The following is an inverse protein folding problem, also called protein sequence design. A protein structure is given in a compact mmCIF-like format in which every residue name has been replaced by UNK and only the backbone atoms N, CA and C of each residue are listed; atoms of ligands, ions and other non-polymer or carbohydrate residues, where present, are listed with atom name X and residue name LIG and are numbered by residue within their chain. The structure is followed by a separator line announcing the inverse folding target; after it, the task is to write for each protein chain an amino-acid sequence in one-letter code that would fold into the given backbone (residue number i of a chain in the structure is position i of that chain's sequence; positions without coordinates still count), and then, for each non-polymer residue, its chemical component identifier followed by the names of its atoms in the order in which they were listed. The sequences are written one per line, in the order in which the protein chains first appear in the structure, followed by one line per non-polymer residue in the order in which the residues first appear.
data_IF_632715236392
#
_entry.id   IF_632715236392
#
_cell.length_a   1.000
_cell.length_b   1.000
_cell.length_c   1.000
_cell.angle_alpha   90.00
_cell.angle_beta   90.00
_cell.angle_gamma   90.00
#
_symmetry.space_group_name_H-M   'P 1'
#
loop_
_entity.id
_entity.type
_entity.pdbx_description
1 polymer ?
#
# COMPACT_ATOMS: atom_id res chain seq x y z
N UNK A 1 -24.27 1.04 -15.66
CA UNK A 1 -23.62 0.19 -16.31
C UNK A 1 -22.13 -0.88 -16.22
N UNK A 2 -21.38 1.01 -16.57
CA UNK A 2 -19.91 0.05 -15.70
C UNK A 2 -19.77 -0.07 -14.24
N UNK A 3 -20.25 0.39 -13.11
CA UNK A 3 -20.30 0.38 -11.90
C UNK A 3 -21.01 -0.88 -11.52
N UNK A 4 -21.82 -1.51 -12.17
CA UNK A 4 -22.88 -3.17 -11.96
C UNK A 4 -22.05 -4.19 -12.74
N UNK A 5 -20.84 -4.10 -13.87
CA UNK A 5 -20.05 -5.46 -14.03
C UNK A 5 -18.89 -4.93 -13.28
N UNK A 6 -18.62 -4.20 -12.45
CA UNK A 6 -17.77 -4.01 -11.39
C UNK A 6 -17.79 -4.82 -9.71
N UNK A 7 -19.14 -4.62 -9.51
CA UNK A 7 -19.81 -5.14 -8.65
C UNK A 7 -19.85 -6.42 -8.90
N UNK A 8 -19.86 -6.93 -10.03
CA UNK A 8 -19.98 -8.31 -10.26
C UNK A 8 -18.78 -9.10 -10.07
N UNK A 9 -17.59 -8.58 -10.59
CA UNK A 9 -16.48 -8.61 -10.94
C UNK A 9 -15.54 -8.69 -9.52
N UNK A 10 -16.19 -7.96 -8.66
CA UNK A 10 -15.84 -7.35 -7.07
C UNK A 10 -15.98 -9.17 -6.18
N UNK A 11 -17.54 -9.30 -6.62
CA UNK A 11 -18.76 -10.35 -5.83
C UNK A 11 -18.40 -11.36 -6.62
N UNK A 12 -18.10 -11.72 -8.33
CA UNK A 12 -17.17 -12.86 -8.58
C UNK A 12 -15.62 -13.35 -7.52
N UNK A 13 -15.15 -12.06 -7.14
CA UNK A 13 -13.18 -12.20 -6.75
C UNK A 13 -13.92 -12.74 -5.40
N UNK A 14 -15.14 -12.11 -4.74
CA UNK A 14 -15.23 -12.77 -3.01
C UNK A 14 -16.11 -13.75 -3.41
N UNK A 15 -16.13 -14.90 -4.28
CA UNK A 15 -16.84 -16.07 -4.29
C UNK A 15 -18.04 -15.99 -4.22
N UNK A 16 -18.02 -15.06 -3.43
CA UNK A 16 -20.11 -15.29 -2.88
C UNK A 16 -21.11 -15.28 -3.76
N UNK A 17 -21.41 -15.43 -4.94
CA UNK A 17 -22.56 -15.28 -5.87
C UNK A 17 -23.12 -16.83 -6.87
N UNK A 18 -24.14 -17.74 -6.44
CA UNK A 18 -24.36 -18.46 -7.22
C UNK A 18 -25.08 -17.78 -8.61
N UNK A 19 -24.20 -18.59 -9.43
CA UNK A 19 -24.62 -17.87 -10.60
C UNK A 19 -25.53 -17.98 -11.58
N UNK A 20 -27.05 -18.46 -10.91
CA UNK A 20 -28.10 -18.39 -11.58
C UNK A 20 -29.15 -16.68 -11.19
N UNK A 21 -28.39 -16.40 -10.29
CA UNK A 21 -28.95 -14.74 -9.81
C UNK A 21 -28.32 -13.80 -10.78
N UNK A 22 -27.32 -13.59 -11.47
CA UNK A 22 -27.20 -12.97 -12.04
C UNK A 22 -27.31 -12.51 -13.81
N UNK A 23 -27.78 -13.81 -14.46
CA UNK A 23 -28.32 -14.38 -15.35
C UNK A 23 -29.96 -13.16 -15.51
N UNK A 24 -30.60 -13.63 -14.29
CA UNK A 24 -31.91 -12.61 -14.09
C UNK A 24 -32.03 -11.07 -14.02
N UNK A 25 -30.75 -10.51 -13.76
CA UNK A 25 -30.47 -9.07 -13.72
C UNK A 25 -30.15 -8.44 -15.14
N UNK A 26 -29.72 -9.00 -15.95
CA UNK A 26 -29.61 -8.72 -18.09
C UNK A 26 -30.09 -8.32 -18.59
N UNK A 27 -31.50 -8.79 -17.92
CA UNK A 27 -32.88 -8.64 -19.09
C UNK A 27 -34.11 -8.26 -18.52
N UNK A 28 -34.15 -6.97 -18.45
CA UNK A 28 -34.75 -5.96 -18.52
C UNK A 28 -34.80 -4.46 -18.78
N UNK A 29 -35.34 -4.37 -20.17
CA UNK A 29 -35.30 -2.91 -20.72
C UNK A 29 -36.41 -2.26 -19.86
N UNK A 30 -36.16 -1.18 -19.48
CA UNK A 30 -36.95 -0.31 -18.72
C UNK A 30 -37.63 0.75 -20.39
N UNK A 31 -38.30 0.30 -21.17
CA UNK A 31 -38.97 1.35 -21.89
C UNK A 31 -40.12 2.02 -20.74
N UNK A 32 -39.68 3.07 -20.11
CA UNK A 32 -40.82 4.29 -20.27
C UNK A 32 -40.32 5.48 -20.84
N UNK A 33 -41.37 5.87 -21.71
CA UNK A 33 -41.79 7.32 -22.14
C UNK A 33 -42.87 7.70 -21.32
N UNK A 34 -42.56 8.93 -20.70
CA UNK A 34 -44.27 9.52 -20.33
C UNK A 34 -43.84 10.80 -20.06
N UNK A 35 -44.08 11.80 -21.37
CA UNK A 35 -44.18 13.18 -21.18
C UNK A 35 -45.21 13.75 -20.23
N UNK A 36 -45.33 14.20 -19.32
CA UNK A 36 -46.22 15.39 -19.47
C UNK A 36 -45.73 17.11 -18.28
N UNK A 37 -45.75 18.01 -19.38
CA UNK A 37 -46.18 19.35 -19.32
C UNK A 37 -46.59 19.32 -17.74
N UNK A 38 -46.68 20.67 -17.22
CA UNK A 38 -47.47 22.03 -16.93
C UNK A 38 -46.78 22.85 -15.87
N UNK A 39 -47.51 24.32 -16.21
CA UNK A 39 -46.79 25.45 -15.47
C UNK A 39 -47.03 25.56 -14.66
N UNK A 40 -46.58 27.19 -14.13
CA UNK A 40 -46.75 27.63 -13.02
C UNK A 40 -45.77 28.50 -12.07
N UNK A 41 -45.90 29.54 -12.76
CA UNK A 41 -45.74 30.75 -12.55
C UNK A 41 -45.11 31.42 -11.29
N UNK A 42 -44.26 32.53 -11.12
CA UNK A 42 -44.18 33.71 -10.22
C UNK A 42 -43.35 33.58 -8.85
N UNK A 43 -42.10 34.39 -8.88
CA UNK A 43 -42.11 36.17 -8.35
C UNK A 43 -40.97 36.30 -8.00
N UNK A 44 -39.77 37.19 -8.21
CA UNK A 44 -39.01 38.08 -7.60
C UNK A 44 -39.41 38.37 -6.58
N UNK A 45 -37.44 38.60 -5.90
CA UNK A 45 -37.17 39.85 -5.08
C UNK A 45 -35.30 39.58 -5.34
N UNK A 46 -35.05 40.86 -6.24
CA UNK A 46 -34.05 41.19 -5.83
C UNK A 46 -33.25 42.45 -5.08
N UNK A 47 -32.13 41.69 -4.25
CA UNK A 47 -31.29 43.03 -4.20
C UNK A 47 -29.65 42.94 -4.32
N UNK A 48 -29.15 43.68 -5.10
CA UNK A 48 -27.96 44.17 -4.91
C UNK A 48 -27.65 44.95 -3.67
N UNK A 49 -25.94 45.28 -3.42
CA UNK A 49 -25.35 45.87 -3.07
C UNK A 49 -23.68 45.36 -3.13
N UNK A 50 -22.90 45.79 -4.19
CA UNK A 50 -22.05 46.03 -3.84
C UNK A 50 -20.40 46.15 -3.26
N UNK A 51 -19.63 46.30 -3.85
CA UNK A 51 -18.69 46.71 -3.54
C UNK A 51 -17.84 46.57 -2.43
N UNK A 52 -16.49 46.45 -2.14
CA UNK A 52 -15.11 46.77 -1.26
C UNK A 52 -14.08 46.95 -1.99
N UNK A 53 -13.47 47.63 -2.77
CA UNK A 53 -12.05 47.39 -3.63
C UNK A 53 -10.72 48.09 -2.46
N UNK A 54 -9.57 47.02 -2.98
CA UNK A 54 -8.11 47.45 -2.81
C UNK A 54 -7.56 47.36 -1.83
N UNK A 55 -6.37 47.17 -2.05
CA UNK A 55 -5.19 47.68 -1.48
C UNK A 55 -4.21 46.39 -0.70
N UNK A 56 -3.55 45.74 -0.57
CA UNK A 56 -2.07 45.82 -0.85
C UNK A 56 -1.05 44.93 -1.41
N UNK A 57 -0.02 45.32 -2.14
CA UNK A 57 0.61 44.06 -2.11
C UNK A 57 1.92 43.99 -0.99
N UNK A 58 2.23 42.39 -0.82
CA UNK A 58 3.33 41.94 0.09
C UNK A 58 3.52 41.03 -0.77
N UNK A 59 4.54 41.01 -1.62
CA UNK A 59 5.33 40.03 -2.00
C UNK A 59 6.43 39.17 -1.43
N UNK A 60 5.70 37.77 -1.02
CA UNK A 60 6.53 37.00 -0.32
C UNK A 60 7.03 36.10 -1.57
N UNK A 61 8.52 35.91 -1.64
CA UNK A 61 9.09 34.74 -2.43
C UNK A 61 8.93 33.40 -1.85
N UNK A 62 8.37 32.64 -3.07
CA UNK A 62 8.18 31.50 -2.88
C UNK A 62 9.20 30.55 -3.38
N UNK A 63 10.58 30.28 -3.03
CA UNK A 63 11.21 29.48 -3.09
C UNK A 63 11.66 28.50 -2.19
N UNK A 64 11.08 27.35 -2.85
CA UNK A 64 11.38 26.12 -2.65
C UNK A 64 10.67 24.54 -3.81
N UNK A 65 11.14 25.00 -5.05
CA UNK A 65 10.58 23.87 -6.02
C UNK A 65 11.00 22.71 -5.52
N UNK A 66 10.04 22.12 -5.09
CA UNK A 66 9.55 20.72 -5.37
C UNK A 66 10.30 19.83 -7.08
N UNK A 67 10.95 19.92 -7.29
CA UNK A 67 11.49 19.25 -8.69
C UNK A 67 10.81 17.79 -8.64
N UNK A 68 9.92 17.84 -9.73
CA UNK A 68 9.37 16.78 -10.35
C UNK A 68 10.29 15.93 -11.25
N UNK A 69 11.06 14.89 -10.51
CA UNK A 69 12.11 14.36 -11.07
C UNK A 69 11.70 13.66 -11.93
N UNK A 70 11.86 14.12 -13.99
CA UNK A 70 11.58 13.63 -14.60
C UNK A 70 11.77 12.01 -14.78
N UNK A 71 10.71 11.00 -15.52
CA UNK A 71 11.04 9.44 -15.39
C UNK A 71 13.01 9.27 -15.80
N UNK A 72 13.27 9.77 -16.66
CA UNK A 72 14.64 9.74 -17.13
C UNK A 72 15.48 9.65 -15.86
N UNK A 73 15.12 10.87 -14.94
CA UNK A 73 16.16 11.05 -13.96
C UNK A 73 16.14 9.94 -12.72
N UNK A 74 15.29 9.07 -12.70
CA UNK A 74 14.71 7.86 -11.67
C UNK A 74 15.43 6.97 -13.08
N UNK A 75 15.39 6.63 -13.57
CA UNK A 75 15.58 5.86 -14.62
C UNK A 75 17.22 5.61 -14.25
N UNK A 76 17.59 6.69 -14.21
CA UNK A 76 19.34 7.49 -14.15
C UNK A 76 19.99 6.75 -12.97
N UNK A 77 19.11 7.04 -11.66
CA UNK A 77 19.50 6.66 -10.39
C UNK A 77 19.20 5.09 -10.64
N UNK A 78 18.15 4.66 -11.24
CA UNK A 78 17.91 2.99 -10.74
C UNK A 78 19.25 2.10 -11.48
N UNK A 79 19.62 2.98 -12.68
CA UNK A 79 21.25 2.19 -13.51
C UNK A 79 21.87 2.03 -12.92
N UNK A 80 22.02 3.51 -11.92
CA UNK A 80 23.15 3.48 -11.06
C UNK A 80 23.54 2.78 -10.01
N UNK A 81 22.17 2.70 -9.36
CA UNK A 81 21.71 1.50 -8.76
C UNK A 81 22.42 -0.07 -8.97
N UNK A 82 22.25 -0.13 -10.13
CA UNK A 82 22.13 -1.94 -10.53
C UNK A 82 24.03 -1.78 -11.09
N UNK A 83 24.18 -1.12 -11.37
CA UNK A 83 25.75 -1.11 -11.95
C UNK A 83 26.46 -1.34 -10.18
N UNK A 84 26.09 -0.51 -9.85
CA UNK A 84 27.17 -0.59 -8.10
C UNK A 84 26.60 -2.19 -7.15
N UNK A 85 25.24 -2.49 -7.61
CA UNK A 85 25.26 -3.70 -6.93
C UNK A 85 25.44 -5.42 -7.79
N UNK A 86 26.20 -4.85 -9.08
CA UNK A 86 26.52 -6.12 -9.91
C UNK A 86 28.25 -5.57 -10.62
N UNK A 87 29.69 -5.58 -9.84
CA UNK A 87 30.48 -5.84 -10.33
C UNK A 87 31.16 -6.18 -10.81
N UNK A 88 30.77 -7.93 -11.01
CA UNK A 88 30.90 -8.84 -12.15
C UNK A 88 30.37 -8.75 -13.40
N UNK A 89 29.43 -8.49 -13.66
CA UNK A 89 28.86 -8.27 -15.09
C UNK A 89 29.78 -7.26 -16.16
N UNK A 90 30.42 -7.58 -16.84
CA UNK A 90 30.58 -6.45 -18.45
C UNK A 90 29.96 -4.69 -17.74
N UNK A 91 30.33 -3.76 -17.16
CA UNK A 91 29.82 -2.79 -16.49
C UNK A 91 29.19 -2.46 -17.87
N UNK A 92 27.48 -1.97 -17.35
CA UNK A 92 26.77 -0.82 -18.76
C UNK A 92 27.23 0.03 -19.55
N UNK A 93 28.31 0.52 -19.08
CA UNK A 93 29.26 1.77 -19.58
C UNK A 93 29.72 1.04 -20.91
N UNK A 94 30.42 -0.01 -20.96
CA UNK A 94 30.90 -0.62 -22.08
C UNK A 94 30.12 -0.86 -23.27
N UNK A 95 29.05 -1.53 -23.20
CA UNK A 95 28.13 -1.43 -23.30
C UNK A 95 27.48 -0.75 -23.86
N UNK A 96 26.58 0.26 -23.35
CA UNK A 96 26.75 1.77 -23.69
C UNK A 96 27.06 2.66 -24.52
N UNK A 97 28.89 2.39 -24.55
CA UNK A 97 29.68 2.97 -25.54
C UNK A 97 29.56 2.46 -26.91
N UNK A 98 28.81 1.27 -27.34
CA UNK A 98 28.88 0.46 -28.61
C UNK A 98 27.38 1.13 -29.16
N UNK A 99 26.28 0.83 -28.14
CA UNK A 99 25.51 0.87 -28.85
C UNK A 99 23.95 2.06 -27.17
N UNK A 100 24.21 2.70 -27.36
CA UNK A 100 23.39 3.83 -26.29
C UNK A 100 21.73 3.49 -26.36
N UNK A 101 21.39 3.79 -27.34
CA UNK A 101 19.96 3.63 -27.72
C UNK A 101 19.18 2.61 -27.38
N UNK A 102 19.79 1.33 -28.12
CA UNK A 102 19.62 -0.04 -28.25
C UNK A 102 20.12 -0.59 -26.97
N UNK A 103 20.95 -0.30 -25.88
CA UNK A 103 20.88 -1.03 -24.58
C UNK A 103 19.51 -0.38 -23.51
N UNK A 104 19.34 0.98 -23.72
CA UNK A 104 18.84 1.29 -22.90
C UNK A 104 17.12 0.84 -23.39
N UNK A 105 16.76 0.86 -24.78
CA UNK A 105 15.46 -0.31 -25.41
C UNK A 105 15.88 -1.69 -24.63
N UNK A 106 16.49 -2.23 -24.37
CA UNK A 106 17.10 -3.61 -23.90
C UNK A 106 16.71 -3.62 -22.71
N UNK A 107 17.27 -2.61 -21.84
CA UNK A 107 17.01 -3.04 -20.45
C UNK A 107 15.53 -2.51 -19.84
N UNK A 108 14.86 -0.88 -20.82
CA UNK A 108 13.57 -1.38 -20.56
C UNK A 108 12.60 -2.55 -20.75
N UNK A 109 13.13 -2.93 -22.22
CA UNK A 109 12.63 -4.40 -22.27
C UNK A 109 12.68 -5.53 -21.17
N UNK A 110 13.10 -5.76 -20.68
CA UNK A 110 13.92 -6.90 -19.75
C UNK A 110 12.73 -6.35 -18.46
N UNK A 111 12.62 -4.77 -17.78
CA UNK A 111 12.57 -4.22 -16.65
C UNK A 111 10.24 -5.03 -17.12
N UNK A 112 10.20 -4.35 -18.54
CA UNK A 112 8.81 -4.44 -18.73
C UNK A 112 8.21 -6.03 -18.93
N UNK A 113 9.08 -7.12 -19.43
CA UNK A 113 9.55 -8.65 -19.13
C UNK A 113 9.26 -9.11 -17.94
N UNK A 114 9.56 -8.36 -17.05
CA UNK A 114 9.70 -9.16 -15.55
C UNK A 114 8.56 -8.81 -14.26
N UNK A 115 7.78 -7.11 -15.05
CA UNK A 115 6.68 -7.12 -14.58
C UNK A 115 5.50 -7.63 -13.94
N UNK A 116 4.62 -7.82 -13.28
CA UNK A 116 3.34 -8.43 -13.64
C UNK A 116 1.92 -7.40 -14.63
N UNK A 117 1.68 -8.14 -15.58
CA UNK A 117 1.06 -7.59 -16.62
C UNK A 117 -0.22 -7.04 -16.20
N UNK A 118 -0.72 -5.45 -16.39
CA UNK A 118 -2.18 -5.22 -16.24
C UNK A 118 -3.23 -6.30 -16.15
N UNK A 119 -3.74 -6.66 -15.75
CA UNK A 119 -4.65 -7.55 -16.32
C UNK A 119 -6.29 -7.18 -17.30
N UNK A 120 -6.37 -8.17 -17.89
CA UNK A 120 -7.23 -7.55 -18.97
C UNK A 120 -8.80 -6.81 -18.67
N UNK A 121 -9.04 -7.37 -18.00
CA UNK A 121 -10.39 -6.64 -17.02
C UNK A 121 -10.11 -5.60 -16.38
N UNK A 122 -9.20 -4.76 -15.90
CA UNK A 122 -8.56 -3.56 -15.20
C UNK A 122 -8.24 -3.07 -16.32
N UNK A 123 -7.64 -2.90 -17.43
CA UNK A 123 -7.55 -2.55 -18.63
C UNK A 123 -8.89 -1.85 -18.99
N UNK A 124 -9.88 -3.00 -19.06
CA UNK A 124 -11.13 -2.24 -19.97
C UNK A 124 -12.18 -1.11 -18.63
N UNK A 125 -12.02 -1.47 -17.59
CA UNK A 125 -12.28 -0.42 -16.80
C UNK A 125 -11.72 0.74 -16.52
N UNK A 126 -10.43 0.78 -16.53
CA UNK A 126 -9.62 2.12 -15.85
C UNK A 126 -9.29 2.56 -17.48
N UNK A 127 -8.95 1.75 -18.47
CA UNK A 127 -8.69 2.37 -19.84
C UNK A 127 -7.06 2.52 -19.68
N UNK A 128 -6.70 2.14 -18.74
CA UNK A 128 -5.11 2.29 -18.69
C UNK A 128 -4.45 0.55 -19.77
N UNK A 129 -3.49 1.49 -19.96
CA UNK A 129 -2.27 0.05 -20.83
C UNK A 129 -1.07 -0.63 -19.53
N UNK A 130 -0.94 -0.06 -18.75
CA UNK A 130 -0.06 -0.28 -17.52
C UNK A 130 -0.31 -0.57 -16.06
N UNK A 131 -0.15 -0.57 -15.03
CA UNK A 131 0.04 -0.37 -13.78
C UNK A 131 0.03 0.84 -13.45
N UNK A 132 -0.84 2.17 -12.61
CA UNK A 132 -0.39 3.37 -12.58
C UNK A 132 0.96 3.65 -11.86
N UNK A 133 1.16 5.66 -12.43
CA UNK A 133 2.00 5.99 -11.44
C UNK A 133 1.77 5.58 -9.71
N UNK A 134 2.26 6.70 -8.78
CA UNK A 134 2.48 6.68 -7.34
C UNK A 134 0.79 6.95 -7.03
N UNK A 135 0.10 8.17 -7.68
CA UNK A 135 -0.74 8.41 -7.80
C UNK A 135 -2.05 7.35 -8.62
N UNK A 136 -2.67 6.33 -8.17
CA UNK A 136 -3.91 5.44 -8.95
C UNK A 136 -4.93 6.57 -8.81
N UNK A 137 -5.74 6.09 -9.85
CA UNK A 137 -6.76 6.63 -10.08
C UNK A 137 -7.80 5.60 -9.30
N UNK A 138 -8.85 6.87 -8.78
CA UNK A 138 -10.25 6.33 -8.14
C UNK A 138 -11.05 5.36 -8.82
N UNK A 139 -11.07 4.33 -8.89
CA UNK A 139 -12.14 3.34 -9.39
C UNK A 139 -13.51 3.03 -8.32
N UNK A 140 -14.65 3.69 -8.71
CA UNK A 140 -16.31 3.66 -7.61
C UNK A 140 -16.34 2.24 -7.55
N UNK A 141 -16.36 1.66 -6.14
CA UNK A 141 -16.49 0.44 -5.80
C UNK A 141 -17.84 0.31 -5.21
N UNK A 142 -19.10 -0.26 -5.55
CA UNK A 142 -20.52 -0.37 -5.01
C UNK A 142 -20.57 -0.39 -3.50
N UNK A 143 -19.69 -1.03 -3.14
CA UNK A 143 -19.31 -1.95 -1.58
C UNK A 143 -19.17 -0.67 -0.97
N UNK A 144 -18.50 0.76 -0.94
CA UNK A 144 -18.24 1.68 0.11
C UNK A 144 -18.84 2.45 0.42
N UNK A 145 -19.73 2.36 1.41
CA UNK A 145 -20.07 3.28 1.67
C UNK A 145 -20.08 4.69 2.70
N UNK A 146 -20.04 5.51 1.69
CA UNK A 146 -18.98 6.90 1.91
C UNK A 146 -20.14 7.54 3.21
N UNK A 147 -21.54 7.14 3.78
CA UNK A 147 -21.95 7.65 4.50
C UNK A 147 -21.70 7.15 5.78
N UNK A 148 -20.84 5.78 5.88
CA UNK A 148 -20.24 5.51 7.32
C UNK A 148 -19.10 6.03 7.52
N UNK A 149 -18.42 6.84 6.52
CA UNK A 149 -17.22 7.19 7.12
C UNK A 149 -17.03 8.54 7.74
N UNK A 150 -16.15 8.29 8.92
CA UNK A 150 -16.23 9.46 9.72
C UNK A 150 -15.88 11.08 8.81
N UNK A 151 -16.25 12.17 9.52
CA UNK A 151 -15.90 13.05 8.92
C UNK A 151 -14.27 13.81 9.80
N UNK A 152 -13.67 13.65 9.46
CA UNK A 152 -12.39 13.62 10.03
C UNK A 152 -11.04 14.95 8.98
N UNK A 153 -10.85 15.72 9.08
CA UNK A 153 -9.98 16.87 8.43
C UNK A 153 -9.22 16.09 8.14
N UNK A 154 -8.73 16.23 6.91
CA UNK A 154 -7.29 15.84 6.43
C UNK A 154 -6.02 16.70 7.59
N UNK A 155 -5.36 16.02 7.28
CA UNK A 155 -3.85 16.69 8.18
C UNK A 155 -2.48 15.82 7.62
N UNK A 156 -1.45 16.46 7.67
CA UNK A 156 -0.38 15.62 7.28
C UNK A 156 0.35 15.45 8.22
N UNK A 157 1.81 14.63 8.04
CA UNK A 157 2.72 14.29 9.24
C UNK A 157 2.90 15.23 9.54
N UNK A 158 3.25 15.25 11.21
CA UNK A 158 3.46 15.80 12.28
C UNK A 158 2.79 17.09 12.59
N UNK A 159 1.46 17.16 12.09
CA UNK A 159 0.49 18.24 12.42
C UNK A 159 -0.50 17.80 13.45
N UNK A 160 -0.20 16.73 14.75
CA UNK A 160 -1.08 16.39 15.79
C UNK A 160 -1.93 17.35 16.64
N UNK A 161 -1.32 18.97 16.64
CA UNK A 161 -1.76 20.26 17.04
C UNK A 161 -3.85 19.83 16.76
N UNK A 162 -3.78 20.01 15.20
CA UNK A 162 -5.10 19.87 15.05
C UNK A 162 -5.98 18.71 14.98
N UNK A 163 -5.62 17.54 15.03
CA UNK A 163 -6.03 16.37 15.22
C UNK A 163 -6.98 15.88 16.34
N UNK A 164 -8.03 15.96 16.33
CA UNK A 164 -9.05 15.31 17.70
C UNK A 164 -8.23 14.79 18.20
N UNK A 165 -8.61 13.97 19.49
CA UNK A 165 -8.24 13.18 20.15
C UNK A 165 -8.99 11.74 20.00
N UNK A 166 -10.55 11.80 19.66
CA UNK A 166 -11.43 10.85 19.50
C UNK A 166 -11.67 10.57 18.09
N UNK A 167 -11.00 10.83 16.91
CA UNK A 167 -10.13 10.28 16.00
C UNK A 167 -9.45 9.34 16.01
N UNK A 168 -9.11 8.81 17.24
CA UNK A 168 -7.96 8.10 17.36
C UNK A 168 -6.74 7.64 16.31
N UNK A 169 -6.09 8.93 16.13
CA UNK A 169 -5.01 8.99 15.59
C UNK A 169 -3.64 7.71 16.14
N UNK A 170 -3.41 6.61 15.43
CA UNK A 170 -1.99 6.18 16.01
C UNK A 170 -0.99 6.81 15.69
N UNK A 171 -0.70 7.61 14.66
CA UNK A 171 0.65 8.27 14.44
C UNK A 171 1.01 10.02 15.76
N UNK A 172 -0.62 10.06 16.04
CA UNK A 172 -0.43 11.00 17.17
C UNK A 172 -0.47 10.90 18.18
N UNK A 173 -1.31 9.58 18.29
CA UNK A 173 -1.56 9.56 19.99
C UNK A 173 -1.10 8.09 20.28
N UNK A 174 -1.00 7.29 19.86
CA UNK A 174 -0.55 6.35 19.66
C UNK A 174 -2.17 5.55 19.78
N UNK A 175 -2.94 5.55 19.63
CA UNK A 175 -4.07 5.23 19.73
C UNK A 175 -4.65 3.98 19.28
N UNK A 176 -5.19 3.44 19.82
CA UNK A 176 -5.34 1.74 18.83
C UNK A 176 -7.01 1.09 19.25
N UNK A 177 -7.19 0.90 18.10
CA UNK A 177 -8.77 0.75 18.37
C UNK A 177 -8.88 -0.90 18.54
N UNK A 178 -10.53 -1.66 19.15
CA UNK A 178 -10.60 -2.87 19.51
C UNK A 178 -9.55 -3.95 18.71
N UNK A 179 -9.99 -3.92 17.48
CA UNK A 179 -9.47 -4.42 16.40
C UNK A 179 -8.73 -4.65 15.43
N UNK A 180 -7.71 -3.51 16.53
CA UNK A 180 -6.44 -3.65 15.65
C UNK A 180 -5.41 -3.97 16.00
N UNK A 181 -4.49 -4.95 15.15
CA UNK A 181 -3.45 -5.73 16.06
C UNK A 181 -2.83 -4.88 15.98
N UNK A 182 -2.32 -4.86 17.76
CA UNK A 182 -1.03 -3.76 18.06
C UNK A 182 0.08 -4.54 18.72
N UNK A 183 0.47 -6.03 18.85
CA UNK A 183 0.87 -6.93 19.54
C UNK A 183 0.82 -8.29 19.71
N UNK A 184 1.47 -8.90 20.02
CA UNK A 184 1.93 -10.41 19.10
C UNK A 184 2.00 -10.91 20.96
N UNK A 185 1.82 -12.28 21.30
CA UNK A 185 2.26 -12.79 22.84
C UNK A 185 3.76 -13.40 22.75
N UNK A 186 4.28 -13.20 21.11
CA UNK A 186 5.68 -13.48 21.44
C UNK A 186 6.01 -12.36 20.58
N UNK A 187 7.42 -12.23 20.73
CA UNK A 187 8.28 -11.15 20.24
C UNK A 187 8.46 -11.51 18.75
N UNK A 188 8.02 -10.76 17.69
CA UNK A 188 8.02 -11.48 16.38
C UNK A 188 7.92 -9.97 15.34
N UNK A 189 9.41 -10.67 14.32
CA UNK A 189 9.29 -9.63 13.70
C UNK A 189 8.46 -9.28 12.46
N UNK A 190 8.46 -8.37 12.19
CA UNK A 190 7.37 -7.94 10.85
C UNK A 190 7.94 -7.16 9.93
N UNK A 191 8.08 -7.09 8.12
CA UNK A 191 8.71 -6.26 7.43
C UNK A 191 7.90 -5.31 6.35
N UNK A 192 8.29 -3.94 6.19
CA UNK A 192 7.63 -2.86 5.25
C UNK A 192 7.81 -3.34 4.53
N UNK A 193 7.51 -2.23 3.33
CA UNK A 193 7.96 -1.49 1.46
C UNK A 193 8.55 -2.59 0.95
N UNK A 194 8.79 -3.70 1.12
CA UNK A 194 8.84 -4.51 0.26
C UNK A 194 8.04 -5.10 -0.59
N UNK A 195 7.77 -6.07 -2.02
CA UNK A 195 8.99 -6.92 -1.70
C UNK A 195 10.44 -5.35 -3.00
N UNK A 196 11.82 -5.92 -2.06
CA UNK A 196 12.91 -5.85 -3.13
C UNK A 196 13.76 -6.63 -3.61
N UNK A 197 15.32 -6.64 -4.32
CA UNK A 197 15.82 -6.99 -4.50
C UNK A 197 16.80 -7.63 -3.67
N UNK A 198 16.54 -7.27 -2.29
CA UNK A 198 16.96 -7.66 -1.22
C UNK A 198 16.38 -8.56 -0.12
N UNK A 199 15.28 -8.67 -0.22
CA UNK A 199 14.10 -9.23 0.30
C UNK A 199 14.68 -10.44 0.05
N UNK A 200 15.34 -11.28 -1.06
CA UNK A 200 15.39 -12.54 -0.95
C UNK A 200 17.18 -13.24 -0.36
N UNK A 201 17.50 -12.30 0.33
CA UNK A 201 18.45 -12.67 1.20
C UNK A 201 17.92 -12.40 2.78
N UNK A 202 16.74 -12.10 2.78
CA UNK A 202 16.06 -11.81 4.13
C UNK A 202 15.41 -12.92 4.45
N UNK A 203 15.00 -13.37 3.27
CA UNK A 203 14.02 -15.19 3.02
C UNK A 203 15.31 -16.13 3.02
N UNK A 204 15.82 -16.15 2.94
CA UNK A 204 16.84 -17.11 2.67
C UNK A 204 17.10 -17.22 4.58
N UNK A 205 17.84 -16.27 4.99
CA UNK A 205 18.08 -15.82 6.56
C UNK A 205 17.30 -16.45 7.23
N UNK A 206 16.10 -16.24 6.99
CA UNK A 206 14.88 -16.76 7.79
C UNK A 206 14.67 -17.97 7.97
N UNK A 207 14.63 -18.83 6.74
CA UNK A 207 14.90 -20.28 6.50
C UNK A 207 13.47 -20.80 6.77
N UNK A 208 12.79 -21.96 7.67
CA UNK A 208 11.50 -22.26 7.93
C UNK A 208 10.75 -21.49 9.14
N UNK A 209 11.41 -20.60 9.45
CA UNK A 209 11.02 -19.52 10.40
C UNK A 209 9.73 -18.51 9.64
N UNK A 210 8.32 -18.21 10.07
CA UNK A 210 7.60 -17.67 9.19
C UNK A 210 7.61 -15.84 9.53
N UNK A 211 6.98 -14.86 8.66
CA UNK A 211 7.33 -13.75 9.26
C UNK A 211 5.90 -13.37 8.48
N UNK A 212 5.35 -12.06 8.62
CA UNK A 212 4.63 -11.02 8.42
C UNK A 212 5.58 -9.93 7.53
N UNK A 213 5.10 -9.88 6.09
CA UNK A 213 5.21 -8.82 5.26
C UNK A 213 4.18 -8.01 4.91
N UNK A 214 4.45 -6.61 4.66
CA UNK A 214 2.93 -5.83 4.44
C UNK A 214 4.17 -4.88 2.95
N UNK A 215 3.63 -5.73 2.02
CA UNK A 215 3.96 -5.20 0.83
C UNK A 215 3.28 -4.07 -0.29
N UNK A 216 3.93 -2.84 -0.55
CA UNK A 216 3.35 -2.29 -1.78
C UNK A 216 3.06 -2.43 -3.07
N UNK A 217 1.80 -2.04 -3.68
CA UNK A 217 1.05 -2.85 -4.24
C UNK A 217 2.34 -2.33 -5.66
N UNK A 218 2.73 -1.15 -6.03
CA UNK A 218 3.59 -0.98 -6.64
C UNK A 218 5.19 -2.19 -7.26
N UNK A 219 5.94 -2.04 -5.62
CA UNK A 219 6.94 -3.08 -5.18
C UNK A 219 6.55 -4.55 -5.73
N UNK A 220 5.12 -5.29 -5.73
CA UNK A 220 4.52 -6.27 -6.02
C UNK A 220 4.52 -6.87 -7.63
N UNK A 221 4.43 -5.80 -8.10
CA UNK A 221 4.14 -6.00 -9.75
C UNK A 221 5.19 -5.63 -10.27
N UNK A 222 6.13 -4.90 -9.49
CA UNK A 222 7.48 -4.70 -10.18
C UNK A 222 8.57 -5.88 -10.19
N UNK A 223 8.33 -6.43 -8.83
CA UNK A 223 9.14 -7.91 -8.19
C UNK A 223 8.28 -8.65 -8.09
N UNK A 224 7.87 -9.62 -9.35
CA UNK A 224 6.42 -10.17 -9.23
C UNK A 224 7.11 -12.16 -8.52
N UNK A 225 8.83 -11.91 -9.14
CA UNK A 225 9.39 -13.36 -8.95
C UNK A 225 9.55 -13.24 -6.86
N UNK A 226 9.96 -12.20 -6.47
CA UNK A 226 10.67 -11.91 -4.93
C UNK A 226 8.54 -11.99 -4.55
N UNK A 227 7.78 -11.54 -4.58
CA UNK A 227 6.86 -11.80 -4.39
C UNK A 227 6.22 -13.34 -4.57
N UNK A 228 6.23 -14.00 -5.35
CA UNK A 228 5.68 -15.26 -5.16
C UNK A 228 6.57 -16.39 -4.48
N UNK A 229 7.78 -16.15 -4.20
CA UNK A 229 9.10 -16.71 -3.23
C UNK A 229 8.71 -16.63 -1.82
N UNK A 230 8.10 -15.04 -1.46
CA UNK A 230 7.60 -14.44 -0.22
C UNK A 230 6.24 -15.80 0.29
N UNK A 231 5.30 -16.14 -0.98
CA UNK A 231 4.22 -16.95 -0.77
C UNK A 231 4.43 -18.09 -0.92
N UNK A 232 5.55 -18.68 -1.68
CA UNK A 232 5.70 -20.05 -1.78
C UNK A 232 6.54 -20.79 -0.68
N UNK A 233 7.09 -19.75 0.59
CA UNK A 233 7.99 -20.04 1.83
C UNK A 233 7.04 -19.97 2.63
N UNK A 234 5.38 -19.61 2.38
CA UNK A 234 4.43 -19.58 3.28
C UNK A 234 4.46 -18.67 4.73
N UNK A 235 5.42 -17.32 4.21
CA UNK A 235 5.08 -15.92 4.67
C UNK A 235 3.63 -15.56 4.68
N UNK A 236 3.19 -14.80 6.10
CA UNK A 236 1.96 -13.90 5.40
C UNK A 236 2.03 -12.38 4.94
N UNK A 237 1.55 -12.19 4.08
CA UNK A 237 1.60 -11.15 3.16
C UNK A 237 0.18 -10.51 3.72
N UNK A 238 0.54 -8.54 4.05
CA UNK A 238 -0.41 -7.92 4.01
C UNK A 238 -0.05 -6.96 3.08
N UNK A 239 -1.06 -6.08 3.28
CA UNK A 239 -0.75 -5.03 2.22
C UNK A 239 -0.24 -3.54 3.10
N UNK A 240 0.18 -2.76 2.11
CA UNK A 240 1.19 -1.81 2.46
C UNK A 240 0.61 -0.34 1.86
N UNK A 241 -0.79 -0.33 1.34
CA UNK A 241 -0.83 0.51 -0.25
C UNK A 241 -0.44 0.03 -1.04
N UNK A 242 -0.88 0.82 -2.85
CA UNK A 242 -0.26 0.89 -3.25
C UNK A 242 1.32 1.85 -3.68
N UNK A 243 1.51 2.87 -3.17
CA UNK A 243 3.20 3.43 -3.44
C UNK A 243 3.19 4.44 -1.87
N UNK A 244 2.91 3.89 -0.87
CA UNK A 244 3.23 4.35 0.27
C UNK A 244 3.13 5.88 0.76
N UNK A 245 1.79 6.43 0.65
CA UNK A 245 1.33 7.36 1.36
C UNK A 245 0.61 7.97 2.63
N UNK A 246 0.86 8.97 2.97
CA UNK A 246 0.35 9.37 4.75
C UNK A 246 -0.90 9.74 4.14
N UNK A 247 -1.56 8.63 4.68
CA UNK A 247 -3.49 8.17 4.37
C UNK A 247 -4.30 9.34 4.77
N UNK A 248 -3.47 10.13 6.47
CA UNK A 248 -4.49 11.55 6.80
C UNK A 248 -4.47 12.07 5.80
N UNK A 249 -3.46 12.19 5.08
CA UNK A 249 -3.35 13.60 4.13
C UNK A 249 -4.69 13.40 2.85
N UNK A 250 -4.69 12.54 2.38
CA UNK A 250 -5.48 11.89 1.13
C UNK A 250 -7.24 12.05 1.59
N UNK A 251 -7.60 12.54 0.36
CA UNK A 251 -9.42 12.09 0.58
C UNK A 251 -10.07 11.03 0.25
N UNK A 252 -10.80 10.79 0.82
CA UNK A 252 -11.50 9.18 0.61
C UNK A 252 -11.34 8.46 -0.56
N UNK A 253 -11.62 9.09 -1.32
CA UNK A 253 -11.34 8.66 -2.82
C UNK A 253 -9.96 8.32 -3.40
N UNK A 254 -9.17 8.91 -2.97
CA UNK A 254 -7.45 8.61 -2.95
C UNK A 254 -7.54 7.34 -1.75
N UNK A 255 -7.46 7.22 -0.52
CA UNK A 255 -7.11 6.01 0.41
C UNK A 255 -7.51 4.92 -0.12
N UNK A 256 -8.89 5.16 -1.06
CA UNK A 256 -9.69 4.15 -1.55
C UNK A 256 -8.73 3.37 -2.94
N UNK A 257 -8.42 4.42 -3.56
CA UNK A 257 -7.29 4.32 -4.54
C UNK A 257 -6.31 3.31 -3.95
N UNK A 258 -5.47 4.00 -3.28
CA UNK A 258 -4.27 3.36 -2.81
C UNK A 258 -4.31 1.78 -2.30
N UNK A 259 -5.94 1.83 -1.43
CA UNK A 259 -6.42 0.53 -1.03
C UNK A 259 -6.09 -0.86 -2.29
N UNK A 260 -7.25 -0.19 -2.99
CA UNK A 260 -8.14 -1.14 -4.27
C UNK A 260 -6.68 -1.50 -5.05
N UNK A 261 -5.32 -0.59 -5.86
CA UNK A 261 -4.64 -1.01 -6.05
C UNK A 261 -4.43 -1.97 -5.62
N UNK A 262 -3.61 -1.83 -4.65
CA UNK A 262 -2.55 -2.69 -4.16
C UNK A 262 -3.23 -4.03 -3.27
N UNK A 263 -5.09 -4.17 -3.59
CA UNK A 263 -5.45 -5.86 -3.54
C UNK A 263 -5.40 -6.14 -5.17
N UNK A 264 -5.56 -5.30 -6.02
CA UNK A 264 -5.74 -5.78 -7.64
C UNK A 264 -4.09 -6.57 -8.29
N UNK A 265 -3.08 -5.75 -7.06
CA UNK A 265 -1.72 -6.46 -7.76
C UNK A 265 -1.62 -7.41 -6.63
N UNK A 266 -1.55 -7.80 -5.76
CA UNK A 266 -1.69 -9.12 -4.82
C UNK A 266 -2.64 -9.76 -5.09
N UNK A 267 -3.46 -9.39 -5.83
CA UNK A 267 -4.63 -10.88 -6.43
C UNK A 267 -3.43 -10.73 -8.26
N UNK A 268 -3.27 -10.02 -8.33
CA UNK A 268 -2.72 -10.58 -9.89
C UNK A 268 -1.53 -11.09 -10.42
N UNK A 269 -0.90 -10.87 -8.93
CA UNK A 269 0.37 -11.19 -9.04
C UNK A 269 0.57 -13.00 -8.20
N UNK A 270 -0.25 -12.49 -7.07
CA UNK A 270 -0.16 -13.58 -6.06
C UNK A 270 -1.26 -14.57 -5.71
N UNK A 271 -1.99 -14.36 -6.49
CA UNK A 271 -4.21 -14.83 -6.44
C UNK A 271 -4.36 -15.05 -4.85
N UNK A 272 -4.09 -14.11 -4.50
CA UNK A 272 -5.26 -13.70 -2.95
C UNK A 272 -5.44 -12.35 -2.84
N UNK A 273 -6.41 -12.15 -1.79
CA UNK A 273 -7.06 -11.17 -1.72
C UNK A 273 -6.24 -10.89 0.31
N UNK A 274 -5.89 -10.08 0.65
CA UNK A 274 -5.10 -9.88 2.23
C UNK A 274 -6.27 -9.75 3.09
N UNK A 275 -5.87 -10.16 4.19
CA UNK A 275 -6.70 -9.85 5.41
C UNK A 275 -6.34 -8.44 5.98
N UNK A 276 -4.60 -8.46 6.30
CA UNK A 276 -3.96 -7.49 6.82
C UNK A 276 -3.47 -6.39 6.04
N UNK A 277 -3.66 -5.32 6.68
CA UNK A 277 -3.25 -3.96 6.60
C UNK A 277 -2.59 -3.08 7.56
N UNK A 278 -1.00 -2.48 6.39
CA UNK A 278 -0.32 -1.62 7.90
C UNK A 278 -0.28 -0.23 7.08
N UNK A 279 -0.48 0.70 8.10
CA UNK A 279 -0.75 2.41 7.36
C UNK A 279 0.88 2.55 7.24
N UNK A 280 1.10 3.01 6.31
CA UNK A 280 2.20 4.02 5.96
C UNK A 280 2.79 4.65 6.90
N UNK A 281 3.89 5.15 7.95
CA UNK A 281 3.83 6.01 8.60
C UNK A 281 3.27 5.75 9.87
N UNK A 282 2.68 4.73 9.96
CA UNK A 282 1.47 4.84 11.37
C UNK A 282 0.73 5.52 10.99
N UNK A 283 0.11 5.66 9.49
CA UNK A 283 -0.99 7.00 9.18
C UNK A 283 -1.66 6.26 9.41
N UNK A 284 -2.95 6.66 10.69
CA UNK A 284 -3.98 6.20 10.40
C UNK A 284 -5.02 6.47 11.82
N UNK A 285 -6.34 6.90 11.19
CA UNK A 285 -6.95 7.63 12.16
C UNK A 285 -8.92 6.93 11.81
N UNK A 286 -10.16 7.44 12.33
CA UNK A 286 -11.00 6.52 12.31
C UNK A 286 -11.67 6.42 10.99
N UNK A 287 -11.05 7.68 10.19
CA UNK A 287 -11.53 8.15 9.19
C UNK A 287 -10.86 6.71 8.03
N UNK A 288 -9.62 6.26 8.08
CA UNK A 288 -9.10 5.64 7.30
C UNK A 288 -9.38 3.80 7.67
N UNK A 289 -9.34 3.86 9.12
CA UNK A 289 -10.21 2.47 9.23
C UNK A 289 -11.53 1.86 8.97
N UNK A 290 -12.50 3.13 8.89
CA UNK A 290 -14.18 2.75 8.30
C UNK A 290 -13.47 2.29 6.94
N UNK A 291 -12.53 3.02 6.29
CA UNK A 291 -12.41 2.55 4.72
C UNK A 291 -12.23 1.29 4.82
N UNK A 292 -10.73 1.04 5.34
CA UNK A 292 -10.02 -0.49 5.06
C UNK A 292 -11.05 -1.11 5.75
N UNK A 293 -11.75 -1.04 6.69
CA UNK A 293 -12.54 -2.32 7.16
C UNK A 293 -14.04 -2.37 5.99
N UNK A 294 -14.33 -1.67 5.47
CA UNK A 294 -14.76 -2.33 4.10
C UNK A 294 -14.43 -2.73 3.08
N UNK A 295 -12.66 -2.98 3.19
CA UNK A 295 -12.51 -3.87 2.57
C UNK A 295 -12.46 -5.32 2.91
N UNK A 296 -13.20 -4.83 4.01
CA UNK A 296 -12.62 -6.59 5.30
C UNK A 296 -11.45 -6.27 5.67
N UNK A 297 -10.38 -5.28 5.44
CA UNK A 297 -8.62 -5.44 6.27
C UNK A 297 -9.42 -5.24 7.35
N UNK A 298 -8.14 -5.27 8.57
CA UNK A 298 -7.72 -5.30 9.56
C UNK A 298 -6.36 -4.95 9.41
N UNK A 299 -6.44 -3.57 10.68
CA UNK A 299 -4.94 -2.58 10.65
C UNK A 299 -4.00 -3.74 12.04
N UNK A 300 -3.24 -3.07 11.46
CA UNK A 300 -1.65 -4.02 11.98
C UNK A 300 -0.91 -2.71 12.51
N UNK A 301 -1.05 -2.52 13.91
CA UNK A 301 0.16 -1.62 14.20
C UNK A 301 1.21 -2.44 14.74
N UNK A 302 2.21 -1.63 15.50
CA UNK A 302 3.23 -2.26 16.26
C UNK A 302 3.79 -1.45 17.77
N UNK A 303 4.31 -2.16 18.32
CA UNK A 303 4.77 -1.73 19.87
C UNK A 303 6.04 -1.75 20.48
N UNK A 304 6.57 -2.10 19.18
CA UNK A 304 8.59 -2.18 19.02
C UNK A 304 8.56 -1.58 17.68
N UNK A 305 9.45 -0.47 17.52
CA UNK A 305 10.32 0.27 16.30
C UNK A 305 11.91 0.06 16.53
N UNK A 306 12.36 -1.00 15.62
CA UNK A 306 13.72 -0.60 15.45
C UNK A 306 14.26 0.87 15.01
N UNK A 307 13.32 1.64 14.34
CA UNK A 307 13.71 3.00 13.53
C UNK A 307 14.84 2.35 13.03
N UNK A 308 14.74 0.93 11.98
CA UNK A 308 16.17 0.49 10.81
C UNK A 308 16.62 1.64 9.84
N UNK A 309 14.60 2.21 8.99
CA UNK A 309 15.14 3.01 8.17
C UNK A 309 15.55 4.49 8.34
N UNK A 310 15.77 5.27 9.50
CA UNK A 310 16.79 5.89 10.06
C UNK A 310 18.16 5.68 9.66
N UNK A 311 18.63 4.48 9.60
CA UNK A 311 20.19 4.16 8.77
C UNK A 311 20.54 4.43 7.12
N UNK A 312 19.20 4.83 6.73
CA UNK A 312 19.06 4.97 5.48
C UNK A 312 19.34 7.00 5.18
N UNK A 313 19.24 7.56 6.22
CA UNK A 313 19.25 8.69 6.65
C UNK A 313 20.94 9.07 7.12
N UNK A 314 21.90 9.59 6.19
CA UNK A 314 23.20 10.66 6.40
C UNK A 314 22.98 11.17 7.98
N UNK A 315 22.00 11.82 8.02
CA UNK A 315 21.85 12.73 9.45
C UNK A 315 21.20 12.00 10.42
N UNK A 316 20.75 10.74 10.31
CA UNK A 316 20.76 10.75 11.67
C UNK A 316 21.78 9.98 12.45
N UNK A 317 21.01 9.91 13.70
CA UNK A 317 21.86 9.34 14.94
C UNK A 317 21.61 8.12 15.32
N UNK A 318 20.91 7.44 14.74
CA UNK A 318 20.60 5.87 15.27
C UNK A 318 21.46 4.92 14.55
N UNK A 319 21.93 4.05 15.03
CA UNK A 319 23.10 2.88 14.86
C UNK A 319 22.53 1.42 14.94
N UNK A 320 23.26 0.92 14.10
CA UNK A 320 23.12 -0.70 14.26
C UNK A 320 23.07 -1.42 15.77
N UNK A 321 24.08 -0.51 16.42
CA UNK A 321 24.58 -1.40 17.95
C UNK A 321 23.22 -0.92 18.81
N UNK A 322 22.62 0.50 18.51
CA UNK A 322 21.79 0.74 19.30
C UNK A 322 20.07 -0.22 18.82
N UNK A 323 19.96 -0.15 17.44
CA UNK A 323 19.24 -1.39 17.88
C UNK A 323 19.39 -2.75 18.02
N UNK A 324 20.24 -3.17 17.99
CA UNK A 324 20.31 -4.48 18.67
C UNK A 324 20.35 -4.80 20.06
N UNK A 325 21.20 -3.57 20.78
CA UNK A 325 20.59 -3.29 22.35
C UNK A 325 19.24 -3.26 22.38
N UNK A 326 18.64 -2.51 21.83
CA UNK A 326 16.85 -2.50 22.49
C UNK A 326 16.33 -3.40 21.99
N UNK A 327 16.78 -4.46 20.55
CA UNK A 327 16.06 -5.85 20.74
C UNK A 327 16.74 -6.29 21.80
N UNK A 328 17.86 -6.87 22.50
CA UNK A 328 17.86 -7.61 23.64
C UNK A 328 17.36 -7.18 24.78
N UNK A 329 16.77 -6.22 24.90
CA UNK A 329 15.66 -5.58 26.02
C UNK A 329 15.03 -6.18 25.46
N UNK A 330 14.14 -5.51 24.49
CA UNK A 330 12.42 -6.81 24.13
C UNK A 330 13.13 -7.85 24.39
N UNK A 331 13.64 -8.94 24.31
CA UNK A 331 13.93 -10.16 24.30
C UNK A 331 14.06 -10.98 25.66
N UNK A 332 14.71 -10.03 26.54
CA UNK A 332 14.64 -10.35 27.59
C UNK A 332 13.04 -9.92 28.81
N UNK A 333 12.44 -9.57 27.73
CA UNK A 333 11.18 -8.66 28.33
C UNK A 333 10.32 -9.71 27.64
N UNK A 334 10.47 -10.43 26.85
CA UNK A 334 9.07 -11.25 25.47
C UNK A 334 8.73 -12.23 26.61
N UNK A 335 9.46 -13.03 27.23
CA UNK A 335 9.33 -14.21 28.35
C UNK A 335 8.13 -13.77 28.53
N UNK A 336 6.88 -12.56 29.23
CA UNK A 336 6.05 -11.93 30.02
C UNK A 336 5.32 -11.52 28.97
N UNK A 337 5.27 -10.61 27.71
CA UNK A 337 5.08 -9.22 27.21
C UNK A 337 5.11 -9.66 25.68
N UNK A 338 5.84 -10.17 25.23
CA UNK A 338 5.80 -10.62 23.37
C UNK A 338 6.33 -9.53 23.08
N UNK A 339 5.47 -8.93 21.53
CA UNK A 339 5.37 -7.88 20.85
C UNK A 339 5.81 -7.98 19.45
N UNK A 340 5.07 -7.13 18.67
CA UNK A 340 5.61 -7.00 17.12
C UNK A 340 6.34 -5.43 16.53
N UNK A 341 7.53 -6.38 16.03
CA UNK A 341 8.83 -5.21 15.85
C UNK A 341 8.67 -5.27 14.39
N UNK A 342 8.25 -3.44 13.98
CA UNK A 342 8.48 -3.02 12.54
C UNK A 342 9.52 -2.89 12.17
N UNK A 343 9.99 -3.30 10.94
CA UNK A 343 11.47 -3.43 10.12
C UNK A 343 11.01 -3.50 8.69
N UNK A 344 11.87 -2.88 7.61
CA UNK A 344 11.82 -2.77 6.71
C UNK A 344 12.31 -4.07 5.48
N UNK A 345 11.84 -4.04 4.29
CA UNK A 345 12.68 -4.82 3.61
C UNK A 345 12.88 -4.24 2.25
N UNK A 346 12.70 -3.10 2.29
CA UNK A 346 12.48 -2.44 1.09
C UNK A 346 13.92 -1.95 0.38
N UNK A 347 15.21 -2.32 1.62
CA UNK A 347 16.70 -1.80 1.18
C UNK A 347 17.57 -3.05 1.58
N UNK A 348 18.79 -3.15 1.03
CA UNK A 348 19.58 -3.65 1.23
C UNK A 348 20.30 -3.44 3.01
N UNK A 349 20.24 -2.21 3.25
CA UNK A 349 21.05 -2.09 4.82
C UNK A 349 19.64 -2.30 5.70
N UNK A 350 18.50 -1.87 5.59
CA UNK A 350 17.53 -2.15 6.53
C UNK A 350 17.46 -3.86 6.62
N UNK A 351 17.42 -4.52 5.44
CA UNK A 351 17.85 -6.45 5.49
C UNK A 351 18.93 -6.63 6.18
N UNK A 352 19.83 -6.25 6.12
CA UNK A 352 21.17 -6.66 7.06
C UNK A 352 21.15 -6.29 8.11
N UNK A 353 20.15 -5.07 8.79
CA UNK A 353 19.93 -5.31 9.99
C UNK A 353 18.81 -5.94 10.55
N UNK A 354 17.74 -6.15 9.66
CA UNK A 354 16.59 -7.50 10.06
C UNK A 354 17.14 -8.71 10.22
N UNK A 355 18.44 -9.34 9.23
CA UNK A 355 18.91 -10.54 9.64
C UNK A 355 19.72 -10.74 10.78
N UNK A 356 20.46 -9.30 11.44
CA UNK A 356 20.97 -9.50 12.49
C UNK A 356 19.91 -9.12 14.09
N UNK A 357 18.81 -8.98 13.57
CA UNK A 357 17.95 -8.63 14.52
C UNK A 357 16.87 -10.18 15.10
N UNK A 358 17.02 -10.95 13.78
CA UNK A 358 16.62 -12.33 13.41
C UNK A 358 17.44 -13.20 14.74
N UNK A 359 18.44 -13.33 14.81
CA UNK A 359 19.83 -13.35 15.37
C UNK A 359 19.89 -13.58 16.85
N UNK A 360 19.46 -11.93 17.05
CA UNK A 360 18.88 -12.00 18.32
C UNK A 360 17.11 -12.74 18.79
N UNK A 361 16.49 -12.20 18.25
CA UNK A 361 14.82 -12.89 18.18
C UNK A 361 14.48 -13.82 18.02
N UNK A 362 15.62 -14.91 17.56
CA UNK A 362 15.31 -16.27 17.52
C UNK A 362 14.15 -16.91 16.47
N UNK A 363 14.04 -18.34 16.39
CA UNK A 363 12.97 -18.89 15.82
C UNK A 363 11.43 -18.66 16.56
N UNK A 364 11.51 -18.57 17.53
CA UNK A 364 10.51 -18.71 18.25
C UNK A 364 9.60 -17.62 17.86
N UNK A 365 8.99 -17.07 16.44
CA UNK A 365 8.24 -16.17 16.03
C UNK A 365 6.89 -16.65 15.52
N UNK A 366 6.12 -15.44 15.14
CA UNK A 366 4.63 -16.16 14.72
C UNK A 366 4.42 -14.87 14.01
N UNK A 367 3.15 -15.33 12.85
CA UNK A 367 2.87 -14.50 11.64
C UNK A 367 1.66 -13.65 12.54
N UNK A 368 1.21 -12.63 12.15
CA UNK A 368 0.18 -11.37 12.51
C UNK A 368 -1.00 -12.09 12.52
N UNK A 369 -1.13 -13.26 11.45
CA UNK A 369 -2.43 -13.95 11.62
C UNK A 369 -2.56 -15.02 12.94
N UNK A 370 -1.04 -15.75 13.13
CA UNK A 370 -0.70 -16.65 14.22
C UNK A 370 -0.83 -16.19 15.50
N UNK A 371 -0.68 -15.12 15.79
CA UNK A 371 -0.66 -14.06 17.12
C UNK A 371 -2.26 -14.36 17.69
N UNK A 372 -2.74 -13.87 16.86
CA UNK A 372 -3.94 -13.44 17.10
C UNK A 372 -5.17 -14.63 17.12
N UNK A 373 -4.91 -15.89 16.20
CA UNK A 373 -5.99 -17.24 15.89
C UNK A 373 -6.74 -16.22 14.40
N UNK A 374 -6.26 -15.76 13.91
CA UNK A 374 -7.03 -15.08 12.98
C UNK A 374 -7.20 -15.83 11.29
N UNK A 375 -7.45 -15.60 10.49
CA UNK A 375 -7.14 -15.94 8.92
C UNK A 375 -6.21 -15.63 8.44
N UNK A 376 -5.15 -16.14 7.62
CA UNK A 376 -4.03 -15.34 6.70
C UNK A 376 -4.61 -14.65 5.88
N UNK A 377 -5.71 -15.00 4.77
CA UNK A 377 -6.08 -14.25 4.03
C UNK A 377 -7.55 -13.74 3.86
N UNK A 378 -8.14 -13.44 3.64
CA UNK A 378 -9.95 -12.96 3.20
C UNK A 378 -9.89 -14.49 1.89
N UNK A 379 -9.36 -14.81 0.86
CA UNK A 379 -9.21 -15.43 0.27
C UNK A 379 -8.03 -15.96 -0.75
N UNK A 380 -7.76 -17.02 -1.26
CA UNK A 380 -6.50 -17.70 -1.18
C UNK A 380 -7.28 -18.30 -2.86
N UNK A 381 -6.84 -18.17 -3.96
CA UNK A 381 -7.38 -18.73 -5.49
C UNK A 381 -6.60 -20.23 -5.65
N UNK A 382 -7.21 -21.05 -5.83
CA UNK A 382 -6.47 -22.32 -6.35
C UNK A 382 -5.85 -22.07 -8.02
N UNK A 383 -5.01 -22.51 -8.46
CA UNK A 383 -4.59 -22.46 -9.77
C UNK A 383 -6.07 -23.25 -10.98
N UNK A 384 -7.07 -23.63 -10.54
CA UNK A 384 -8.29 -24.53 -10.80
C UNK A 384 -9.02 -22.91 -10.91
N UNK A 385 -9.20 -22.34 -9.88
CA UNK A 385 -10.28 -21.13 -10.03
C UNK A 385 -9.78 -20.65 -11.18
N UNK A 386 -8.51 -20.17 -11.45
CA UNK A 386 -8.30 -19.26 -12.63
C UNK A 386 -8.46 -19.45 -13.94
N UNK A 387 -9.22 -20.73 -14.37
CA UNK A 387 -9.32 -21.28 -15.90
C UNK A 387 -11.00 -20.62 -15.75
N UNK A 388 -11.74 -20.53 -15.13
CA UNK A 388 -13.37 -20.03 -15.08
C UNK A 388 -13.44 -18.53 -15.39
#
# INVERSE_FOLDING_TARGET
MKALNFYLLYMAFLGSYNKLNVLGLIISPNNNNNNNNDNGNNNNNNKNINDYKSTSDTQINAGDGYHQESSESLLKTEMKKYDEQNPQKESSQEFSKRDPVGGLERALETIRLNKTPLPPWLKTITGLNDWPGLEPPYIPLDFIDFSKIPQIEQYGPSQCTIVPRDSCSFDCYKCVEPDDVYTCHKLSQTFDDGPSDSTEELLKHLGDTKSTFFNLGINIVSHPNVYKKIIEQGHLIGTHTWSHPFLPSLTNEQIIAQIEWSIWAMNATGNHIPKWFRPPYGGIDNRVRSITRQFGLQAVLWDHDTFDWELLNGNSQRTENAIFEDVKKWKADSASKGGLILEHDGASKTVEVGKKVFDIVGKDQLTVAKCIGGIDYIRKYSDLEKKL
#
